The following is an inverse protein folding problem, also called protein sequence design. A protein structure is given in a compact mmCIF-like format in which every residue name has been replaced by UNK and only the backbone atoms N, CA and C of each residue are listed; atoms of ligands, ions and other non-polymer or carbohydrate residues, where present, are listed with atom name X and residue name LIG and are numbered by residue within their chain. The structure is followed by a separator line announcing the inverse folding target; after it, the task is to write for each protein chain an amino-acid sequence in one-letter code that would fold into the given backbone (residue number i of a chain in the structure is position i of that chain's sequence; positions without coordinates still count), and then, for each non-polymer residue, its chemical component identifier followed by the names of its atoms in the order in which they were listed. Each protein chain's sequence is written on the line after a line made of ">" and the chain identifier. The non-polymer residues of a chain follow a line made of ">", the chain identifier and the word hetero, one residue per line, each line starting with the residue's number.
data_IF_452264763535
#
_entry.id   IF_452264763535
#
_cell.length_a   1.000
_cell.length_b   1.000
_cell.length_c   1.000
_cell.angle_alpha   90.00
_cell.angle_beta   90.00
_cell.angle_gamma   90.00
#
_symmetry.space_group_name_H-M   'P 1'
#
loop_
_entity.id
_entity.type
_entity.pdbx_description
1 polymer ?
#
# COMPACT_ATOMS: atom_id res chain seq x y z
N UNK A 1 -0.17 -10.01 16.99
CA UNK A 1 0.54 -10.15 15.24
C UNK A 1 1.99 -10.53 15.58
N UNK A 2 2.62 -11.32 13.88
CA UNK A 2 3.85 -10.65 13.78
C UNK A 2 4.86 -9.55 13.94
N UNK A 3 4.19 -8.26 13.78
CA UNK A 3 4.37 -6.93 13.77
C UNK A 3 3.93 -6.05 14.82
N UNK A 4 3.07 -6.77 15.90
CA UNK A 4 2.56 -6.45 16.37
C UNK A 4 1.64 -5.06 16.59
N UNK A 5 0.53 -5.45 15.10
CA UNK A 5 0.02 -4.60 14.57
C UNK A 5 -1.57 -5.23 13.96
N UNK A 6 -2.43 -5.64 15.24
CA UNK A 6 -4.06 -5.90 14.92
C UNK A 6 -5.02 -5.39 14.06
N UNK A 7 -5.91 -5.85 13.51
CA UNK A 7 -7.04 -5.51 12.42
C UNK A 7 -7.28 -4.24 12.51
N UNK A 8 -7.61 -3.74 14.05
CA UNK A 8 -8.29 -2.27 14.58
C UNK A 8 -7.37 -1.34 14.68
N UNK A 9 -6.10 -1.76 14.86
CA UNK A 9 -4.76 -0.64 14.44
C UNK A 9 -4.82 -0.01 12.98
N UNK A 10 -5.31 -1.04 12.59
CA UNK A 10 -4.90 -0.49 10.59
C UNK A 10 -6.48 0.01 10.16
N UNK A 11 -5.94 0.52 9.08
CA UNK A 11 -7.20 1.15 7.96
C UNK A 11 -6.87 0.14 6.84
N UNK A 12 -7.57 -0.51 6.19
CA UNK A 12 -7.57 -1.42 4.96
C UNK A 12 -8.60 -0.91 4.00
N UNK A 13 -8.05 -0.09 2.82
CA UNK A 13 -9.21 0.07 1.48
C UNK A 13 -8.86 -0.86 0.87
N UNK A 14 -9.16 -0.15 -0.68
CA UNK A 14 -8.72 -1.11 -2.02
C UNK A 14 -8.73 0.29 -3.13
N UNK A 15 -8.14 0.25 -3.99
CA UNK A 15 -7.49 1.26 -5.59
C UNK A 15 -9.27 1.41 -5.86
N UNK A 16 -10.46 0.32 -6.33
CA UNK A 16 -11.52 0.52 -6.96
C UNK A 16 -12.20 -0.36 -5.85
N UNK A 17 -14.04 0.02 -5.98
CA UNK A 17 -15.02 -0.33 -4.70
C UNK A 17 -15.52 -1.26 -5.31
N UNK A 18 -15.11 -2.48 -6.52
CA UNK A 18 -16.23 -3.25 -7.22
C UNK A 18 -15.33 -4.18 -7.38
N UNK A 19 -15.60 -5.51 -7.38
CA UNK A 19 -15.44 -6.60 -8.34
C UNK A 19 -15.23 -6.78 -9.84
N UNK A 20 -13.84 -6.43 -10.47
CA UNK A 20 -13.76 -6.48 -12.07
C UNK A 20 -14.31 -7.79 -12.38
N UNK A 21 -15.18 -7.73 -13.33
CA UNK A 21 -15.77 -9.29 -13.99
C UNK A 21 -14.28 -10.05 -14.32
N UNK A 22 -14.83 -11.45 -14.14
CA UNK A 22 -13.42 -12.51 -13.76
C UNK A 22 -12.46 -11.72 -13.32
N UNK A 23 -12.33 -11.27 -12.13
CA UNK A 23 -11.32 -10.79 -11.22
C UNK A 23 -9.94 -10.31 -12.08
N UNK A 24 -10.07 -9.55 -12.55
CA UNK A 24 -9.36 -8.91 -13.70
C UNK A 24 -8.70 -8.20 -13.39
N UNK A 25 -7.64 -7.39 -13.50
CA UNK A 25 -6.92 -6.23 -12.90
C UNK A 25 -7.73 -5.21 -13.26
N UNK A 26 -7.93 -4.27 -12.12
CA UNK A 26 -8.57 -2.68 -12.93
C UNK A 26 -7.94 -2.25 -14.11
N UNK A 27 -8.75 -1.36 -14.82
CA UNK A 27 -7.95 0.06 -16.04
C UNK A 27 -7.87 0.95 -15.35
N UNK A 28 -6.74 1.52 -16.10
CA UNK A 28 -6.46 3.19 -15.70
C UNK A 28 -7.12 3.92 -15.17
N UNK A 29 -8.78 3.57 -16.40
CA UNK A 29 -9.90 4.18 -16.01
C UNK A 29 -10.68 4.09 -15.20
N UNK A 30 -10.63 2.80 -14.65
CA UNK A 30 -11.03 2.66 -13.65
C UNK A 30 -10.61 3.21 -12.36
N UNK A 31 -9.32 3.13 -12.46
CA UNK A 31 -8.18 3.40 -10.68
C UNK A 31 -8.38 5.49 -10.90
N UNK A 32 -8.40 5.64 -12.05
CA UNK A 32 -8.43 7.20 -12.12
C UNK A 32 -9.81 7.80 -11.56
N UNK A 33 -10.67 7.10 -11.85
CA UNK A 33 -11.93 7.30 -11.20
C UNK A 33 -12.45 7.81 -10.23
N UNK A 34 -11.74 6.19 -9.73
CA UNK A 34 -11.67 5.92 -8.36
C UNK A 34 -10.67 6.68 -6.73
N UNK A 35 -9.50 7.35 -7.37
CA UNK A 35 -8.30 8.05 -7.15
C UNK A 35 -8.65 9.13 -6.05
N UNK A 36 -9.74 9.80 -6.34
CA UNK A 36 -10.16 11.14 -5.52
C UNK A 36 -10.79 10.44 -4.18
N UNK A 37 -11.61 9.60 -4.46
CA UNK A 37 -11.93 8.42 -3.19
C UNK A 37 -10.79 7.98 -2.50
N UNK A 38 -9.95 7.44 -2.63
CA UNK A 38 -9.02 7.11 -2.12
C UNK A 38 -8.33 7.91 -1.54
N UNK A 39 -8.22 8.96 -1.97
CA UNK A 39 -7.04 10.37 -1.48
C UNK A 39 -8.19 10.93 -0.73
N UNK A 40 -9.41 10.95 -0.96
CA UNK A 40 -9.93 11.43 0.44
C UNK A 40 -10.01 10.25 1.55
N UNK A 41 -10.01 9.23 1.11
CA UNK A 41 -9.88 8.41 2.60
C UNK A 41 -8.83 8.57 3.55
N UNK A 42 -7.57 8.42 2.57
CA UNK A 42 -6.20 8.76 3.13
C UNK A 42 -6.13 9.90 3.90
N UNK A 43 -7.09 10.97 3.51
CA UNK A 43 -6.74 12.21 4.17
C UNK A 43 -7.48 12.08 5.42
N UNK A 44 -8.63 11.17 5.14
CA UNK A 44 -9.97 11.28 6.28
C UNK A 44 -9.15 10.72 8.02
N UNK A 45 -8.32 9.65 7.22
CA UNK A 45 -7.48 8.35 8.33
C UNK A 45 -6.34 9.34 8.62
N UNK A 46 -5.70 10.26 8.23
CA UNK A 46 -4.52 10.66 8.69
C UNK A 46 -3.36 10.02 8.92
N UNK A 47 -3.28 8.53 8.19
CA UNK A 47 -2.57 8.23 8.99
C UNK A 47 -1.40 8.52 8.71
N UNK A 48 -0.10 7.74 10.17
CA UNK A 48 1.12 7.61 10.30
C UNK A 48 1.99 7.58 9.13
N UNK A 49 1.40 6.41 8.27
CA UNK A 49 1.94 5.94 7.22
C UNK A 49 1.11 5.12 6.33
N UNK A 50 1.84 4.93 4.92
CA UNK A 50 1.18 4.27 3.83
C UNK A 50 1.30 3.35 3.48
N UNK A 51 1.21 2.08 3.05
CA UNK A 51 1.10 0.91 2.98
C UNK A 51 0.74 0.45 1.49
N UNK A 52 1.12 0.49 0.26
CA UNK A 52 0.55 -0.34 -1.21
C UNK A 52 0.74 -1.43 -1.24
N UNK A 53 -0.22 -2.29 -1.91
CA UNK A 53 -0.41 -3.76 -2.25
C UNK A 53 -0.21 -3.93 -3.72
N UNK A 54 0.97 -4.16 -4.23
CA UNK A 54 0.90 -5.04 -5.54
C UNK A 54 1.17 -3.68 -6.54
N UNK A 55 1.04 -3.98 -7.97
CA UNK A 55 1.43 -2.71 -8.71
C UNK A 55 0.13 -1.73 -8.97
N UNK A 56 -0.86 -2.54 -8.98
CA UNK A 56 -2.16 -1.62 -9.39
C UNK A 56 -2.50 -0.40 -8.53
N UNK A 57 -2.16 -0.59 -6.86
CA UNK A 57 -2.30 0.06 -5.96
C UNK A 57 -0.66 0.95 -5.51
N UNK A 58 0.53 0.42 -5.85
CA UNK A 58 1.53 1.26 -6.18
C UNK A 58 1.52 2.30 -7.32
N UNK A 59 1.13 2.03 -8.36
CA UNK A 59 0.91 2.88 -9.83
C UNK A 59 0.41 4.00 -9.23
N UNK A 60 -1.42 3.60 -8.90
CA UNK A 60 -2.36 4.65 -8.40
C UNK A 60 -1.96 5.61 -7.22
N UNK A 61 -1.81 5.42 -6.64
CA UNK A 61 -1.74 5.97 -5.09
C UNK A 61 -0.60 6.66 -5.23
N UNK A 62 1.00 5.85 -5.18
CA UNK A 62 1.97 6.47 -5.33
C UNK A 62 2.67 7.13 -6.74
N UNK A 63 2.21 6.71 -7.82
CA UNK A 63 2.52 7.44 -8.94
C UNK A 63 3.57 6.76 -9.98
N UNK A 64 4.06 5.79 -9.35
CA UNK A 64 5.25 4.93 -9.14
C UNK A 64 4.62 3.81 -10.76
N UNK A 65 5.21 4.46 -11.95
CA UNK A 65 5.42 3.74 -13.25
C UNK A 65 6.48 2.22 -13.00
N UNK A 66 7.11 2.64 -11.95
CA UNK A 66 8.00 1.51 -11.87
C UNK A 66 7.44 -0.56 -12.00
N UNK A 67 8.08 -1.24 -12.06
CA UNK A 67 7.63 -2.62 -11.73
C UNK A 67 8.03 -3.12 -10.05
N UNK A 68 6.91 -3.66 -9.90
CA UNK A 68 6.95 -3.56 -8.21
C UNK A 68 8.23 -4.67 -7.31
N UNK A 69 8.78 -5.47 -8.10
CA UNK A 69 9.97 -5.88 -7.74
C UNK A 69 11.49 -4.72 -7.29
N UNK A 70 11.47 -3.65 -8.13
CA UNK A 70 12.21 -2.94 -7.81
C UNK A 70 11.81 -1.81 -6.62
N UNK A 71 10.55 -1.48 -6.66
CA UNK A 71 10.21 -0.15 -5.88
C UNK A 71 9.48 -0.82 -4.43
N UNK A 72 9.17 -2.37 -4.09
CA UNK A 72 8.83 -3.09 -3.08
C UNK A 72 10.02 -2.78 -1.56
N UNK A 73 9.66 -2.45 -0.64
CA UNK A 73 10.67 -2.31 0.63
C UNK A 73 11.56 -0.92 0.65
N UNK A 74 11.00 -0.19 -0.44
CA UNK A 74 11.73 1.22 -0.71
C UNK A 74 10.67 2.79 0.07
N UNK A 75 11.13 3.27 1.25
CA UNK A 75 10.62 3.85 1.92
C UNK A 75 10.39 5.02 0.54
N UNK A 76 9.24 6.01 0.50
CA UNK A 76 9.00 7.49 -0.10
C UNK A 76 8.45 8.39 0.37
N UNK A 77 8.13 9.27 0.06
CA UNK A 77 7.28 10.01 0.99
C UNK A 77 5.78 10.41 -0.18
N UNK A 78 4.76 10.60 0.45
CA UNK A 78 3.25 10.43 0.08
C UNK A 78 2.93 11.90 0.72
N UNK A 79 2.14 13.06 -0.04
CA UNK A 79 1.67 14.24 0.27
C UNK A 79 0.32 14.54 0.06
N UNK A 80 -0.11 13.62 -1.43
CA UNK A 80 -0.97 13.93 -1.76
C UNK A 80 -2.52 14.37 -1.26
N UNK A 81 -3.14 15.29 -1.15
CA UNK A 81 -4.27 15.63 -0.33
C UNK A 81 -3.94 15.91 1.34
N UNK A 82 -2.74 15.54 1.84
CA UNK A 82 -2.21 15.97 3.00
C UNK A 82 -1.34 16.93 3.58
N UNK A 83 -1.48 17.42 4.95
CA UNK A 83 -1.15 18.92 5.01
C UNK A 83 0.51 18.74 5.24
N UNK A 84 0.67 17.77 6.14
CA UNK A 84 2.02 16.71 6.32
C UNK A 84 2.26 15.59 5.12
N UNK A 85 3.54 15.35 4.28
CA UNK A 85 4.26 14.21 3.88
C UNK A 85 4.09 13.39 4.72
N UNK A 86 3.63 11.62 4.63
CA UNK A 86 3.91 10.44 5.10
C UNK A 86 4.57 9.72 4.52
N UNK A 87 5.07 8.57 5.29
CA UNK A 87 6.35 7.57 4.69
C UNK A 87 5.22 6.44 4.07
N UNK A 88 5.35 6.59 2.82
CA UNK A 88 4.70 5.42 2.18
C UNK A 88 5.82 4.15 1.83
N UNK A 89 5.38 3.53 1.82
CA UNK A 89 6.13 1.64 1.23
C UNK A 89 5.23 0.75 0.16
N UNK A 90 5.74 0.79 -1.07
CA UNK A 90 5.01 -0.96 -1.95
C UNK A 90 5.58 -2.08 -1.08
N UNK A 91 4.70 -2.89 -1.07
CA UNK A 91 5.04 -3.98 -1.10
C UNK A 91 4.21 -5.20 -1.73
N UNK A 92 4.63 -6.37 -2.17
CA UNK A 92 3.98 -7.36 -2.85
C UNK A 92 2.34 -7.60 -2.23
N UNK A 93 1.22 -7.68 -3.19
CA UNK A 93 0.43 -8.24 -2.58
C UNK A 93 -0.10 -9.71 -2.40
N UNK A 94 -0.86 -10.27 -0.99
CA UNK A 94 -1.08 -11.53 -0.46
C UNK A 94 -1.65 -12.09 -1.62
N UNK A 95 -2.17 -12.03 -2.47
CA UNK A 95 -2.45 -12.94 -3.79
C UNK A 95 -1.37 -12.97 -4.45
N UNK A 96 -0.11 -12.56 -4.86
CA UNK A 96 1.36 -13.09 -5.69
C UNK A 96 1.45 -13.59 -4.66
N UNK A 97 1.74 -14.02 -3.27
CA UNK A 97 2.63 -14.59 -2.22
C UNK A 97 1.97 -15.95 -2.19
N UNK A 98 0.54 -15.71 -2.30
CA UNK A 98 0.02 -17.43 -2.75
C UNK A 98 0.40 -18.57 -3.64
N UNK A 99 0.60 -17.19 -4.91
CA UNK A 99 1.08 -17.93 -5.54
C UNK A 99 2.60 -18.27 -6.09
N UNK A 100 3.07 -17.45 -5.11
CA UNK A 100 5.06 -17.19 -5.13
C UNK A 100 5.54 -17.08 -3.67
N UNK A 101 5.46 -18.08 -2.86
CA UNK A 101 6.04 -18.54 -1.51
C UNK A 101 7.06 -18.08 -1.56
N UNK A 102 7.64 -18.51 -2.15
CA UNK A 102 9.21 -18.08 -2.29
C UNK A 102 9.48 -16.43 -2.10
N UNK A 103 8.47 -15.66 -2.26
CA UNK A 103 8.70 -14.55 -2.07
C UNK A 103 8.27 -14.08 -0.66
N UNK A 104 7.70 -14.34 0.06
CA UNK A 104 7.18 -14.23 1.66
C UNK A 104 8.31 -14.11 2.54
N UNK A 105 9.74 -14.41 1.88
CA UNK A 105 10.73 -13.75 2.78
C UNK A 105 11.69 -12.64 2.78
N UNK A 106 11.05 -12.11 1.76
CA UNK A 106 11.75 -10.77 0.69
C UNK A 106 10.22 -9.98 1.35
N UNK A 107 9.14 -10.13 1.48
CA UNK A 107 7.91 -9.40 2.14
C UNK A 107 8.27 -9.49 3.47
N UNK A 108 8.35 -10.42 3.89
CA UNK A 108 9.15 -10.45 5.33
C UNK A 108 9.76 -9.50 5.92
N UNK A 109 11.00 -8.94 5.09
CA UNK A 109 11.93 -8.08 5.37
C UNK A 109 11.05 -6.29 5.48
N UNK A 110 9.80 -6.29 4.54
CA UNK A 110 9.30 -4.85 4.41
C UNK A 110 8.56 -5.00 5.70
N UNK A 111 7.87 -5.93 6.02
CA UNK A 111 7.06 -5.77 7.24
C UNK A 111 8.00 -5.94 8.57
N UNK A 112 8.92 -6.12 8.51
CA UNK A 112 10.34 -5.91 10.09
C UNK A 112 10.80 -4.13 9.56
N UNK A 113 10.82 -3.87 8.50
CA UNK A 113 11.05 -2.92 8.10
C UNK A 113 9.76 -1.60 8.63
N UNK A 114 8.46 -2.08 8.50
CA UNK A 114 7.17 -1.18 8.46
C UNK A 114 7.34 -0.91 10.07
N UNK A 115 7.58 -2.47 10.99
CA UNK A 115 7.45 -1.93 12.26
C UNK A 115 8.69 -1.45 12.93
N UNK A 116 9.73 -1.14 12.35
CA UNK A 116 11.19 0.07 12.53
C UNK A 116 10.55 1.23 12.62
N UNK A 117 9.75 1.39 11.03
CA UNK A 117 9.22 2.46 11.10
C UNK A 117 8.25 3.65 11.85
N UNK A 118 7.20 2.57 12.54
CA UNK A 118 6.13 2.99 13.02
C UNK A 118 6.88 2.67 14.89
N UNK A 119 8.37 2.20 15.21
CA UNK A 119 8.38 2.59 16.63
C UNK A 119 9.06 4.24 16.60
N UNK A 120 10.20 4.38 15.12
CA UNK A 120 10.54 5.50 14.94
C UNK A 120 9.62 6.36 15.09
N UNK A 121 8.07 6.69 14.73
CA UNK A 121 7.31 7.12 14.50
C UNK A 121 6.44 7.77 16.12
N UNK A 122 6.86 7.05 17.15
CA UNK A 122 5.93 7.02 18.16
C UNK A 122 6.82 7.30 19.19
N UNK A 123 8.43 7.64 18.81
CA UNK A 123 9.36 8.38 19.65
C UNK A 123 9.01 9.87 19.41
#
# INVERSE_FOLDING_TARGET
>A
SFIGLDEQSVYISNIIFWRPPGNRSPTDAETAACLPFVRRHIALVRPQLLVTLGRPAMNTVLGLNSGINKARGRWIEYGEGLETPIPAMPTFHPAYLLRNPAQKRETWMDFLSLREKLDELVE
#
